data_IF_147922755177
#
_entry.id   IF_147922755177
#
_cell.length_a   1.000
_cell.length_b   1.000
_cell.length_c   1.000
_cell.angle_alpha   90.00
_cell.angle_beta   90.00
_cell.angle_gamma   90.00
#
_symmetry.space_group_name_H-M   'P 1'
#
loop_
_entity.id
_entity.type
_entity.pdbx_description
1 polymer ?
#
# COMPACT_ATOMS: atom_id res chain seq x y z
N UNK A 1 -15.10 -2.10 15.26
CA UNK A 1 -14.05 -2.49 14.00
C UNK A 1 -13.82 -2.21 12.98
N UNK A 2 -12.84 -1.09 11.96
CA UNK A 2 -13.29 -0.90 10.77
C UNK A 2 -12.63 -1.50 10.20
N UNK A 3 -12.98 -2.53 8.87
CA UNK A 3 -12.13 -3.27 8.11
C UNK A 3 -11.32 -2.14 7.31
N UNK A 4 -10.18 -2.58 6.57
CA UNK A 4 -9.48 -1.55 5.67
C UNK A 4 -8.78 -2.66 4.83
N UNK A 5 -8.98 -2.04 3.54
CA UNK A 5 -7.87 -2.21 2.59
C UNK A 5 -6.64 -1.51 2.36
N UNK A 6 -5.52 -1.55 2.62
CA UNK A 6 -4.30 -0.89 1.72
C UNK A 6 -3.71 -0.99 0.80
N UNK A 7 -3.10 0.08 -0.37
CA UNK A 7 -2.33 -0.52 -1.19
C UNK A 7 -0.77 -0.18 -1.00
N UNK A 8 0.29 -1.40 -0.98
CA UNK A 8 1.88 -0.84 -0.74
C UNK A 8 2.15 -1.10 -2.31
N UNK A 9 3.20 -0.13 -2.45
CA UNK A 9 3.78 -0.32 -3.99
C UNK A 9 5.24 0.60 -3.60
N UNK A 10 6.16 0.49 -4.62
CA UNK A 10 7.55 0.40 -4.52
C UNK A 10 7.85 0.48 -5.98
N UNK A 11 9.30 1.35 -6.72
CA UNK A 11 9.39 0.63 -8.03
C UNK A 11 10.94 0.99 -7.88
N UNK A 12 11.05 0.85 -6.73
CA UNK A 12 13.03 0.42 -6.35
C UNK A 12 13.36 -0.99 -7.01
N UNK A 13 14.52 -1.44 -7.41
CA UNK A 13 15.06 -2.73 -7.69
C UNK A 13 14.14 -3.87 -7.30
N UNK A 14 14.85 -3.76 -5.70
CA UNK A 14 13.90 -5.17 -4.62
C UNK A 14 12.76 -4.63 -4.17
N UNK A 15 12.32 -5.68 -3.05
CA UNK A 15 11.29 -5.55 -2.79
C UNK A 15 11.66 -4.97 -1.19
N UNK A 16 12.56 -5.21 -0.74
CA UNK A 16 13.29 -4.92 0.35
C UNK A 16 13.14 -3.91 0.81
N UNK A 17 12.80 -2.58 0.83
CA UNK A 17 11.89 -1.84 1.98
C UNK A 17 10.56 -1.71 1.93
N UNK A 18 9.79 -2.20 0.68
CA UNK A 18 8.60 -3.08 1.24
C UNK A 18 7.90 -3.46 1.91
N UNK A 19 8.90 -4.72 2.12
CA UNK A 19 8.78 -5.76 2.73
C UNK A 19 9.29 -5.70 4.26
N UNK A 20 10.55 -4.70 4.20
CA UNK A 20 10.57 -3.51 5.57
C UNK A 20 9.70 -3.18 5.92
N UNK A 21 9.10 -2.72 5.69
CA UNK A 21 7.72 -1.59 5.90
C UNK A 21 6.27 -2.69 6.27
N UNK A 22 6.59 -3.53 5.85
CA UNK A 22 5.54 -4.72 6.81
C UNK A 22 5.88 -4.87 8.31
N UNK A 23 6.64 -4.95 9.08
CA UNK A 23 6.80 -4.91 10.25
C UNK A 23 6.44 -4.34 10.66
N UNK A 24 6.34 -2.83 10.36
CA UNK A 24 5.45 -1.75 10.91
C UNK A 24 4.31 -1.98 10.69
N UNK A 25 3.61 -2.45 9.82
CA UNK A 25 2.63 -2.14 9.44
C UNK A 25 1.62 -3.17 10.79
N UNK A 26 2.71 -4.52 11.01
CA UNK A 26 2.42 -5.28 11.66
C UNK A 26 2.19 -4.99 13.42
N UNK A 27 2.98 -3.79 13.46
CA UNK A 27 3.03 -3.81 14.73
C UNK A 27 1.78 -2.92 15.22
N UNK A 28 1.65 -1.90 13.61
CA UNK A 28 0.55 -0.73 13.87
C UNK A 28 -1.10 -1.62 13.71
N UNK A 29 -0.95 -2.49 12.97
CA UNK A 29 -2.40 -3.14 12.86
C UNK A 29 -2.05 -4.17 13.07
N UNK A 30 -2.49 -5.00 14.53
CA UNK A 30 -2.13 -6.43 14.48
C UNK A 30 -3.41 -7.45 13.72
N UNK A 31 -2.67 -8.52 13.30
CA UNK A 31 -3.69 -9.03 12.53
C UNK A 31 -3.67 -8.84 10.81
N UNK A 32 -2.96 -7.97 10.49
CA UNK A 32 -3.25 -7.58 9.09
C UNK A 32 -2.50 -8.78 8.36
N UNK A 33 -3.25 -8.90 7.43
CA UNK A 33 -2.77 -10.01 6.28
C UNK A 33 -2.44 -9.36 4.85
N UNK A 34 -1.52 -9.87 4.05
CA UNK A 34 -0.78 -9.33 2.84
C UNK A 34 -1.14 -10.39 2.13
N UNK A 35 -1.48 -9.59 0.25
CA UNK A 35 -1.92 -10.71 -0.60
C UNK A 35 -0.59 -10.67 -1.01
N UNK A 36 0.09 -11.69 -2.24
CA UNK A 36 1.25 -11.73 -2.89
C UNK A 36 1.77 -10.21 -3.65
N UNK A 37 2.97 -10.23 -3.73
CA UNK A 37 3.51 -9.26 -4.65
C UNK A 37 3.62 -9.78 -5.75
N UNK A 38 3.10 -8.70 -6.66
CA UNK A 38 2.62 -8.75 -8.09
C UNK A 38 3.54 -7.10 -8.93
N UNK A 39 4.13 -7.60 -9.69
CA UNK A 39 4.51 -6.80 -10.72
C UNK A 39 3.25 -6.01 -11.69
N UNK A 40 3.91 -4.54 -11.96
CA UNK A 40 2.74 -3.75 -12.88
C UNK A 40 4.14 -2.82 -13.36
N UNK A 41 3.49 -2.46 -14.92
CA UNK A 41 3.98 -1.34 -15.51
C UNK A 41 3.87 0.11 -14.41
N UNK A 42 3.73 1.30 -14.88
CA UNK A 42 4.13 2.42 -14.35
C UNK A 42 2.79 2.73 -15.17
N UNK A 43 1.69 3.73 -14.43
CA UNK A 43 0.70 4.13 -14.74
C UNK A 43 1.05 5.45 -14.31
N UNK A 44 0.95 5.99 -15.17
CA UNK A 44 1.13 8.12 -14.93
C UNK A 44 2.06 8.15 -14.48
N UNK A 45 3.32 7.60 -14.52
CA UNK A 45 5.03 7.96 -13.99
C UNK A 45 5.41 7.77 -15.09
N UNK A 46 6.89 8.83 -15.18
CA UNK A 46 7.31 9.03 -16.19
C UNK A 46 8.54 8.37 -15.86
N UNK A 47 8.89 6.92 -15.68
CA UNK A 47 9.79 6.00 -15.33
C UNK A 47 9.86 4.48 -15.87
N UNK A 48 10.97 3.52 -16.29
CA UNK A 48 10.58 2.89 -17.09
C UNK A 48 10.65 1.42 -16.70
N UNK A 49 10.78 2.07 -14.82
CA UNK A 49 10.97 0.47 -13.88
C UNK A 49 9.66 0.30 -13.51
N UNK A 50 9.24 -1.02 -13.22
CA UNK A 50 8.49 -2.10 -12.87
C UNK A 50 7.76 -1.40 -11.82
N UNK A 51 6.67 -1.53 -11.36
CA UNK A 51 6.25 -1.18 -9.66
C UNK A 51 6.09 -2.40 -9.27
N UNK A 52 6.21 -2.74 -7.74
CA UNK A 52 5.63 -4.07 -6.81
C UNK A 52 4.94 -3.30 -6.40
N UNK A 53 3.65 -4.35 -6.21
CA UNK A 53 2.34 -4.13 -6.09
C UNK A 53 1.74 -5.15 -4.60
N UNK A 54 0.87 -4.36 -3.99
CA UNK A 54 0.83 -5.13 -2.53
C UNK A 54 -0.36 -4.73 -2.13
N UNK A 55 -1.61 -6.23 -1.83
CA UNK A 55 -2.60 -5.32 -1.20
C UNK A 55 -2.45 -5.89 0.24
N UNK A 56 -3.28 -5.22 1.62
CA UNK A 56 -2.69 -5.76 2.57
C UNK A 56 -4.52 -5.52 3.15
N UNK A 57 -4.86 -5.91 4.39
CA UNK A 57 -6.55 -6.17 5.25
C UNK A 57 -6.30 -6.42 6.09
N UNK A 58 -6.64 -5.69 7.32
CA UNK A 58 -6.88 -4.85 9.17
C UNK A 58 -7.96 -4.72 9.14
N UNK A 59 -8.47 -4.80 10.60
CA UNK A 59 -8.75 -4.12 10.97
C UNK A 59 -8.80 -3.61 12.46
N UNK A 60 -9.20 -1.81 12.47
CA UNK A 60 -8.75 -1.31 13.39
C UNK A 60 -10.05 -0.35 14.13
N UNK A 61 -10.30 0.24 15.42
CA UNK A 61 -10.92 1.29 16.11
C UNK A 61 -10.26 2.33 15.55
N UNK A 62 -9.41 2.96 14.86
CA UNK A 62 -9.00 3.99 14.15
C UNK A 62 -9.84 4.96 13.55
N UNK A 63 -9.82 6.09 13.20
CA UNK A 63 -10.46 6.72 12.12
C UNK A 63 -9.70 6.88 11.03
N UNK A 64 -10.61 7.16 10.09
CA UNK A 64 -9.72 7.47 8.41
C UNK A 64 -8.26 7.99 8.40
N UNK A 65 -8.58 9.53 9.27
CA UNK A 65 -7.30 10.49 9.34
C UNK A 65 -5.91 9.99 10.26
N UNK A 66 -6.25 9.26 11.33
CA UNK A 66 -5.83 8.30 12.09
C UNK A 66 -4.96 6.94 11.53
N UNK A 67 -5.34 6.21 10.54
CA UNK A 67 -5.49 5.21 9.70
C UNK A 67 -3.39 6.04 8.62
N UNK A 68 -4.35 7.23 7.97
CA UNK A 68 -3.40 7.98 7.40
C UNK A 68 -2.36 8.24 7.79
N UNK A 69 -2.14 9.36 8.74
CA UNK A 69 -1.36 9.47 9.55
C UNK A 69 -0.49 8.10 10.11
N UNK A 70 -0.52 7.39 10.17
CA UNK A 70 0.33 5.61 10.32
C UNK A 70 1.05 5.33 9.42
N UNK A 71 0.18 5.48 8.37
CA UNK A 71 0.73 4.98 6.72
C UNK A 71 1.88 5.77 6.43
N UNK A 72 1.80 7.10 6.64
CA UNK A 72 2.21 8.10 6.08
C UNK A 72 3.64 8.18 6.87
N UNK A 73 3.23 8.01 8.54
CA UNK A 73 4.56 8.01 9.62
C UNK A 73 5.85 6.36 8.45
N UNK A 74 4.94 5.48 8.59
CA UNK A 74 5.71 4.26 7.86
C UNK A 74 6.40 4.68 6.80
N UNK A 75 5.95 5.67 6.06
CA UNK A 75 6.40 5.84 4.19
C UNK A 75 7.61 6.88 4.68
N UNK A 76 7.52 7.79 6.02
CA UNK A 76 8.81 8.41 6.37
C UNK A 76 10.03 7.41 6.77
N UNK A 77 9.63 6.83 7.61
CA UNK A 77 10.55 6.25 8.48
C UNK A 77 11.30 5.02 7.41
N UNK A 78 10.77 4.44 6.43
CA UNK A 78 10.94 4.15 5.60
C UNK A 78 11.91 4.53 4.02
N UNK A 79 12.18 5.79 4.25
CA UNK A 79 12.93 6.80 3.42
C UNK A 79 12.48 7.87 2.51
N UNK A 80 10.62 7.30 2.37
CA UNK A 80 10.04 8.09 1.04
C UNK A 80 10.09 10.17 1.79
N UNK A 81 10.65 11.03 0.48
CA UNK A 81 10.93 12.34 0.42
C UNK A 81 10.20 13.00 -0.33
N UNK A 82 10.12 14.36 -0.22
CA UNK A 82 8.79 14.89 -1.07
C UNK A 82 9.33 15.17 -2.60
N UNK A 83 10.62 14.78 -2.98
CA UNK A 83 11.03 15.00 -3.68
C UNK A 83 11.65 13.35 -4.91
N UNK A 84 11.31 12.74 -4.40
CA UNK A 84 11.38 11.29 -5.28
C UNK A 84 10.24 11.37 -6.28
N UNK A 85 8.70 11.82 -5.88
CA UNK A 85 8.19 11.89 -7.45
C UNK A 85 8.79 12.36 -8.78
N UNK A 86 9.33 13.64 -8.18
CA UNK A 86 10.26 14.53 -9.23
C UNK A 86 11.22 13.55 -9.81
N UNK A 87 12.02 12.99 -9.45
CA UNK A 87 13.04 12.04 -9.77
C UNK A 87 12.42 10.78 -10.48
N UNK A 88 11.28 10.07 -10.46
CA UNK A 88 10.74 9.34 -11.08
C UNK A 88 10.91 8.12 -9.79
N UNK A 89 11.12 8.40 -8.73
CA UNK A 89 11.55 7.48 -7.43
C UNK A 89 10.10 7.24 -6.67
N UNK A 90 9.61 5.77 -6.34
CA UNK A 90 8.97 5.88 -5.50
C UNK A 90 9.20 4.80 -4.54
N UNK A 91 9.60 4.87 -3.60
CA UNK A 91 10.73 4.20 -2.84
C UNK A 91 9.38 2.89 -1.88
N UNK A 92 8.17 4.14 -0.80
CA UNK A 92 7.23 3.17 -0.85
C UNK A 92 6.31 3.93 -0.92
N UNK A 93 4.80 3.38 -1.42
CA UNK A 93 3.70 4.44 -0.92
C UNK A 93 2.80 3.59 -0.77
N UNK A 94 1.87 3.86 0.51
CA UNK A 94 1.00 2.86 1.54
C UNK A 94 -0.17 3.74 1.15
N UNK A 95 -1.68 3.62 0.54
CA UNK A 95 -2.50 4.49 0.03
C UNK A 95 -3.77 3.23 1.40
N UNK A 96 -4.38 3.89 2.02
CA UNK A 96 -5.62 3.75 2.04
C UNK A 96 -7.14 3.53 1.01
N UNK A 97 -7.00 2.57 0.58
CA UNK A 97 -8.17 2.43 -0.60
C UNK A 97 -8.95 2.19 -0.01
N UNK A 98 -9.35 1.72 0.97
CA UNK A 98 -11.20 1.46 1.37
C UNK A 98 -11.21 1.32 2.70
N UNK A 99 -12.22 1.80 3.28
CA UNK A 99 -12.29 2.56 4.68
C UNK A 99 -13.77 1.84 5.17
N UNK A 100 -13.94 0.79 5.84
CA UNK A 100 -15.79 -0.04 6.61
C UNK A 100 -16.31 0.12 5.34
N UNK A 101 -15.89 -0.14 4.12
CA UNK A 101 -16.64 -0.32 3.08
C UNK A 101 -16.82 0.79 2.23
N UNK A 102 -16.59 1.75 2.02
CA UNK A 102 -16.01 2.87 1.60
C UNK A 102 -15.34 3.54 0.90
N UNK A 103 -14.97 2.97 -0.45
CA UNK A 103 -14.04 3.01 -1.17
C UNK A 103 -13.36 4.59 -1.47
N UNK A 104 -12.22 5.16 -0.95
CA UNK A 104 -11.54 6.29 -0.82
C UNK A 104 -10.84 6.77 -2.28
N UNK A 105 -10.66 5.78 -2.62
CA UNK A 105 -9.40 6.02 -4.10
C UNK A 105 -10.06 5.17 -5.00
N UNK A 106 -11.05 5.53 -5.68
CA UNK A 106 -11.53 4.68 -7.09
C UNK A 106 -10.60 4.30 -7.86
N UNK A 107 -10.02 4.90 -8.47
CA UNK A 107 -9.33 4.90 -9.48
C UNK A 107 -7.74 3.76 -8.96
N UNK A 108 -7.58 3.56 -7.98
CA UNK A 108 -6.81 2.85 -7.58
C UNK A 108 -7.59 0.89 -6.99
N UNK A 109 -8.66 1.48 -6.58
CA UNK A 109 -8.99 0.26 -6.16
C UNK A 109 -9.51 -0.69 -7.38
N UNK A 110 -10.25 -0.04 -8.29
CA UNK A 110 -10.71 -0.51 -9.41
C UNK A 110 -9.44 -1.27 -10.39
N UNK A 111 -8.06 -0.97 -10.14
CA UNK A 111 -6.62 -1.72 -10.92
C UNK A 111 -7.19 -3.37 -10.70
N UNK A 112 -6.65 -4.05 -11.77
CA UNK A 112 -6.55 -5.57 -12.00
C UNK A 112 -5.89 -6.10 -10.96
N UNK A 113 -4.48 -5.15 -10.64
CA UNK A 113 -3.61 -5.84 -9.50
C UNK A 113 -4.26 -5.74 -8.06
N UNK A 114 -4.75 -5.09 -7.89
CA UNK A 114 -5.81 -4.47 -6.73
C UNK A 114 -6.98 -5.61 -6.77
N UNK A 115 -7.70 -5.43 -7.48
CA UNK A 115 -8.85 -6.80 -7.32
C UNK A 115 -8.27 -8.22 -6.90
N UNK A 116 -7.52 -8.16 -7.58
CA UNK A 116 -6.78 -9.49 -7.90
C UNK A 116 -6.19 -9.80 -6.15
N UNK A 117 -5.97 -8.79 -5.10
CA UNK A 117 -4.90 -9.03 -4.44
C UNK A 117 -6.58 -8.87 -3.16
N UNK A 118 -7.41 -8.36 -3.14
CA UNK A 118 -9.05 -8.17 -2.56
C UNK A 118 -9.30 -9.47 -2.79
N UNK A 119 -9.64 -9.87 -3.90
CA UNK A 119 -9.93 -11.07 -3.85
C UNK A 119 -9.59 -12.54 -3.21
N UNK A 120 -7.64 -12.64 -3.21
CA UNK A 120 -7.21 -13.39 -2.80
C UNK A 120 -7.25 -13.38 -1.24
N UNK A 121 -7.56 -12.21 -0.71
CA UNK A 121 -7.46 -12.20 0.71
C UNK A 121 -9.05 -12.71 1.24
N UNK A 122 -9.63 -12.27 0.80
CA UNK A 122 -11.79 -12.75 1.11
C UNK A 122 -11.13 -14.80 1.26
N UNK A 123 -10.06 -14.65 0.05
CA UNK A 123 -10.60 -16.12 0.26
C UNK A 123 -10.07 -17.04 0.98
N UNK A 124 -9.01 -16.11 1.88
CA UNK A 124 -7.77 -16.86 2.68
C UNK A 124 -8.76 -17.47 4.02
#
# INVERSE_FOLDING_TARGET
MKKCFIGLGSNERTAARLLAAQSDLCMSFPGIVFSRLVWTAPVGFDSPRMFYNQVACFTTPLTVSQVRERLKKIERDHGRTPDDKARGIVKIDIDLLCYDGEVLKPQDWQRGDVREGVAELASS
#
